data_IF_786825527295
#
_entry.id   IF_786825527295
#
_cell.length_a   1.000
_cell.length_b   1.000
_cell.length_c   1.000
_cell.angle_alpha   90.00
_cell.angle_beta   90.00
_cell.angle_gamma   90.00
#
_symmetry.space_group_name_H-M   'P 1'
#
loop_
_entity.id
_entity.type
_entity.pdbx_description
1 polymer ?
#
# COMPACT_ATOMS: atom_id res chain seq x y z
N UNK A 1 -3.04 0.34 -30.75
CA UNK A 1 -3.72 0.99 -29.49
C UNK A 1 -4.33 1.71 -29.23
N UNK A 2 -5.60 1.93 -28.69
CA UNK A 2 -6.52 3.06 -28.73
C UNK A 2 -5.74 4.32 -28.29
N UNK A 3 -6.18 5.62 -28.92
CA UNK A 3 -5.53 6.88 -28.74
C UNK A 3 -6.07 7.35 -27.38
N UNK A 4 -5.54 8.23 -26.42
CA UNK A 4 -6.05 8.37 -25.59
C UNK A 4 -7.25 9.35 -25.69
N UNK A 5 -8.36 9.65 -24.87
CA UNK A 5 -9.34 10.51 -25.01
C UNK A 5 -9.14 11.88 -24.74
N UNK A 6 -9.60 13.03 -25.60
CA UNK A 6 -9.11 14.38 -25.78
C UNK A 6 -9.67 14.81 -24.38
N UNK A 7 -10.59 15.01 -23.36
CA UNK A 7 -10.45 15.37 -21.96
C UNK A 7 -9.12 14.47 -21.46
N UNK A 8 -9.18 13.60 -21.20
CA UNK A 8 -7.85 12.72 -20.08
C UNK A 8 -6.88 13.38 -20.80
N UNK A 9 -6.30 14.14 -22.38
CA UNK A 9 -4.77 15.05 -22.30
C UNK A 9 -5.37 16.16 -21.41
N UNK A 10 -6.27 16.60 -21.83
CA UNK A 10 -6.66 17.94 -21.24
C UNK A 10 -6.51 18.04 -19.74
N UNK A 11 -7.06 17.21 -19.01
CA UNK A 11 -6.76 16.75 -17.81
C UNK A 11 -5.27 16.36 -17.16
N UNK A 12 -4.58 15.79 -17.84
CA UNK A 12 -3.05 15.72 -18.10
C UNK A 12 -2.39 16.64 -18.33
N UNK A 13 -2.90 17.81 -18.99
CA UNK A 13 -1.96 18.76 -19.46
C UNK A 13 -2.20 20.35 -17.90
N UNK A 14 -3.72 19.83 -16.93
CA UNK A 14 -3.90 20.57 -17.03
C UNK A 14 -3.38 20.83 -14.99
N UNK A 15 -2.81 19.56 -15.07
CA UNK A 15 -1.99 19.21 -13.54
C UNK A 15 -1.09 19.42 -13.34
N UNK A 16 -0.80 20.41 -12.21
CA UNK A 16 0.53 20.92 -11.84
C UNK A 16 1.43 19.48 -11.42
N UNK A 17 2.70 19.36 -12.58
CA UNK A 17 3.16 17.87 -12.15
C UNK A 17 4.35 18.25 -11.00
N UNK A 18 4.91 19.45 -10.75
CA UNK A 18 6.12 19.42 -9.59
C UNK A 18 5.48 19.60 -8.37
N UNK A 19 4.03 19.40 -8.39
CA UNK A 19 3.11 19.17 -6.80
C UNK A 19 2.30 17.98 -6.86
N UNK A 20 2.03 17.53 -8.14
CA UNK A 20 1.20 15.94 -7.81
C UNK A 20 2.47 15.01 -8.21
N UNK A 21 3.02 14.78 -8.44
CA UNK A 21 4.50 13.88 -9.11
C UNK A 21 4.70 13.59 -7.89
N UNK A 22 5.37 14.32 -7.04
CA UNK A 22 5.76 13.63 -5.72
C UNK A 22 4.87 13.14 -4.81
N UNK A 23 3.34 13.51 -4.81
CA UNK A 23 2.55 13.05 -4.13
C UNK A 23 2.21 11.61 -4.55
N UNK A 24 2.12 11.20 -5.98
CA UNK A 24 1.71 10.18 -6.23
C UNK A 24 2.74 9.05 -6.25
N UNK A 25 4.45 9.55 -6.05
CA UNK A 25 5.12 8.73 -5.69
C UNK A 25 4.98 8.40 -3.88
N UNK A 26 4.59 9.55 -3.24
CA UNK A 26 5.10 8.84 -2.21
C UNK A 26 4.01 7.84 -1.80
N UNK A 27 2.62 7.92 -2.62
CA UNK A 27 1.50 7.42 -2.32
C UNK A 27 1.92 5.50 -2.90
N UNK A 28 2.45 5.40 -3.93
CA UNK A 28 3.29 4.53 -4.71
C UNK A 28 4.34 4.15 -3.41
N UNK A 29 5.15 4.43 -2.87
CA UNK A 29 5.82 4.17 -1.96
C UNK A 29 5.46 3.61 -0.37
N UNK A 30 4.57 4.26 0.23
CA UNK A 30 3.51 3.95 1.34
C UNK A 30 3.09 2.61 0.85
N UNK A 31 2.35 2.40 -0.19
CA UNK A 31 1.69 0.99 -0.80
C UNK A 31 2.73 -0.19 -1.00
N UNK A 32 3.92 0.02 -1.41
CA UNK A 32 4.58 -0.88 -1.76
C UNK A 32 5.08 -1.16 -0.33
N UNK A 33 5.76 -0.64 0.71
CA UNK A 33 5.82 -0.45 1.94
C UNK A 33 5.30 -1.92 2.57
N UNK A 34 4.10 -1.55 2.77
CA UNK A 34 2.79 -2.34 3.35
C UNK A 34 2.75 -4.02 2.87
N UNK A 35 3.90 -4.14 1.69
CA UNK A 35 3.03 -5.53 0.69
C UNK A 35 4.36 -6.24 1.30
N UNK A 36 3.64 -7.39 1.18
CA UNK A 36 4.85 -8.24 0.81
C UNK A 36 5.59 -9.04 -0.02
N UNK A 37 6.90 -8.65 -0.20
CA UNK A 37 7.68 -8.73 -1.28
C UNK A 37 8.72 -9.90 -1.15
N UNK A 38 8.91 -10.91 -1.60
CA UNK A 38 9.57 -12.37 -1.85
C UNK A 38 9.12 -13.27 -0.97
N UNK A 39 8.48 -12.42 0.07
CA UNK A 39 8.23 -13.95 1.77
C UNK A 39 8.26 -12.87 2.61
N UNK A 40 9.06 -11.62 2.19
CA UNK A 40 8.68 -10.26 3.41
C UNK A 40 8.10 -9.28 3.11
N UNK A 41 7.30 -8.71 4.34
CA UNK A 41 6.56 -8.07 4.99
C UNK A 41 7.48 -6.70 4.31
N UNK A 42 7.50 -6.04 3.81
CA UNK A 42 8.14 -4.63 3.68
C UNK A 42 9.09 -4.72 3.27
N UNK A 43 9.53 -5.91 2.22
CA UNK A 43 10.53 -6.42 1.77
C UNK A 43 11.32 -5.61 0.33
N UNK A 44 12.36 -5.56 -0.13
CA UNK A 44 12.19 -4.92 -1.04
C UNK A 44 11.60 -5.43 -2.51
N UNK A 45 10.92 -4.46 -3.34
CA UNK A 45 10.44 -5.00 -4.54
C UNK A 45 11.17 -6.16 -5.53
N UNK A 46 10.28 -6.94 -5.97
CA UNK A 46 10.73 -7.54 -7.27
C UNK A 46 11.97 -6.86 -8.28
N UNK A 47 12.51 -7.12 -8.94
CA UNK A 47 13.21 -6.63 -9.71
C UNK A 47 14.18 -5.56 -9.61
N UNK A 48 13.87 -4.83 -7.98
CA UNK A 48 14.30 -3.35 -7.23
C UNK A 48 13.67 -2.35 -7.93
N UNK A 49 12.26 -2.24 -8.28
CA UNK A 49 11.49 -1.77 -9.09
C UNK A 49 11.10 -0.30 -8.30
N UNK A 50 11.19 0.89 -8.19
CA UNK A 50 11.57 1.82 -7.61
C UNK A 50 9.73 2.54 -7.78
N UNK A 51 8.82 2.99 -6.43
CA UNK A 51 7.83 4.33 -6.71
C UNK A 51 7.72 5.04 -7.65
N UNK A 52 9.00 5.24 -8.28
CA UNK A 52 8.95 5.96 -9.20
C UNK A 52 8.86 5.95 -10.56
N UNK A 53 9.24 4.41 -10.84
CA UNK A 53 8.98 3.54 -11.91
C UNK A 53 7.54 3.05 -12.20
N UNK A 54 6.37 2.59 -11.09
CA UNK A 54 5.47 2.57 -10.80
C UNK A 54 4.25 4.07 -11.55
N UNK A 55 5.12 4.80 -11.09
CA UNK A 55 4.29 6.07 -11.18
C UNK A 55 4.51 6.54 -12.77
N UNK A 56 5.68 6.76 -13.41
CA UNK A 56 5.88 6.92 -14.83
C UNK A 56 5.52 5.68 -15.41
N UNK A 57 5.02 4.44 -15.18
CA UNK A 57 4.32 3.80 -15.90
C UNK A 57 3.07 3.66 -15.93
N UNK A 58 2.04 4.25 -14.70
CA UNK A 58 1.18 5.09 -14.43
C UNK A 58 0.54 5.50 -15.52
N UNK A 59 1.68 6.64 -15.77
CA UNK A 59 1.80 7.81 -16.67
C UNK A 59 1.45 7.59 -18.36
N UNK A 60 2.89 6.59 -18.45
CA UNK A 60 2.40 6.22 -19.37
C UNK A 60 1.17 5.32 -20.04
N UNK A 61 0.74 4.31 -19.37
CA UNK A 61 -0.42 3.38 -19.58
C UNK A 61 -1.78 4.37 -19.89
N UNK A 62 -1.47 5.94 -18.96
CA UNK A 62 -2.50 6.44 -19.65
C UNK A 62 -2.89 7.06 -21.15
N UNK A 63 -1.16 7.59 -21.18
CA UNK A 63 -0.90 8.40 -22.23
C UNK A 63 -0.99 7.38 -23.57
N UNK A 64 -0.85 6.52 -23.42
CA UNK A 64 -1.12 5.21 -24.98
C UNK A 64 -2.56 4.49 -24.71
N UNK A 65 -3.43 5.48 -23.98
CA UNK A 65 -4.65 4.94 -24.09
C UNK A 65 -4.74 3.15 -23.59
N UNK A 66 -4.14 2.87 -22.37
CA UNK A 66 -3.99 1.41 -22.20
C UNK A 66 -5.43 1.27 -21.03
N UNK A 67 -5.39 2.79 -20.38
CA UNK A 67 -6.32 2.85 -19.30
C UNK A 67 -7.04 3.78 -19.17
N UNK A 68 -8.62 3.59 -19.67
CA UNK A 68 -9.36 4.49 -19.60
C UNK A 68 -9.82 5.32 -18.48
N UNK A 69 -9.86 6.71 -17.95
CA UNK A 69 -10.47 7.55 -17.17
C UNK A 69 -11.79 8.02 -17.06
N UNK A 70 -12.01 6.84 -15.69
CA UNK A 70 -13.44 6.91 -15.05
C UNK A 70 -13.50 8.45 -15.00
N UNK A 71 -14.76 9.26 -15.84
CA UNK A 71 -14.87 10.65 -15.32
C UNK A 71 -15.85 10.91 -13.98
N UNK A 72 -16.37 9.82 -13.63
CA UNK A 72 -17.26 9.83 -11.97
C UNK A 72 -16.50 10.60 -11.17
N UNK A 73 -14.96 10.29 -11.19
CA UNK A 73 -14.25 9.69 -10.28
C UNK A 73 -12.79 11.24 -10.60
N UNK A 74 -12.57 11.90 -9.56
CA UNK A 74 -11.22 13.38 -10.12
C UNK A 74 -9.92 11.85 -10.65
N UNK A 75 -9.21 12.78 -11.61
CA UNK A 75 -8.19 12.16 -12.37
C UNK A 75 -6.90 11.85 -11.77
N UNK A 76 -6.86 12.76 -10.25
CA UNK A 76 -5.93 12.44 -9.74
C UNK A 76 -6.32 11.24 -8.42
N UNK A 77 -7.34 10.72 -8.27
CA UNK A 77 -8.06 9.59 -7.38
C UNK A 77 -7.47 8.39 -8.37
N UNK A 78 -8.18 8.64 -10.04
CA UNK A 78 -8.11 7.23 -10.62
C UNK A 78 -6.55 6.53 -10.86
N UNK A 79 -5.54 7.81 -11.05
CA UNK A 79 -4.16 7.50 -10.97
C UNK A 79 -3.97 6.70 -9.59
N UNK A 80 -4.24 7.23 -8.57
CA UNK A 80 -3.58 6.38 -7.45
C UNK A 80 -4.63 4.89 -7.07
N UNK A 81 -5.60 4.86 -7.40
CA UNK A 81 -6.39 4.17 -6.75
C UNK A 81 -7.02 2.95 -7.74
N UNK A 82 -6.90 3.50 -9.15
CA UNK A 82 -7.00 2.13 -10.35
C UNK A 82 -6.15 1.98 -10.86
N UNK A 83 -4.83 3.45 -11.50
CA UNK A 83 -3.83 2.71 -11.99
C UNK A 83 -2.24 2.29 -11.07
N UNK A 84 -1.92 2.68 -10.47
CA UNK A 84 -1.32 2.84 -9.91
C UNK A 84 -0.94 1.62 -8.69
N UNK A 85 -2.36 1.79 -7.71
CA UNK A 85 -2.63 -0.07 -7.56
C UNK A 85 -2.80 -0.79 -8.14
N UNK A 86 -3.28 -0.65 -9.40
CA UNK A 86 -3.57 -2.22 -10.13
C UNK A 86 -2.18 -2.57 -10.72
N UNK A 87 -1.49 -1.89 -10.79
CA UNK A 87 0.37 -2.00 -11.39
C UNK A 87 0.48 -2.37 -9.97
N UNK A 88 1.04 -2.38 -9.07
CA UNK A 88 1.45 -2.74 -7.40
C UNK A 88 1.34 -4.03 -7.28
N UNK A 89 -0.39 -4.50 -7.79
CA UNK A 89 -1.34 -5.35 -7.40
C UNK A 89 -0.54 -6.44 -8.31
N UNK A 90 -0.34 -5.89 -9.56
CA UNK A 90 0.20 -6.96 -10.28
C UNK A 90 1.35 -7.11 -10.41
N UNK A 91 2.49 -6.33 -9.44
CA UNK A 91 3.77 -7.10 -9.33
C UNK A 91 3.64 -7.84 -8.14
N UNK A 92 3.10 -7.64 -7.13
CA UNK A 92 2.89 -8.41 -6.19
C UNK A 92 1.97 -9.95 -6.33
N UNK A 93 1.07 -9.69 -7.45
CA UNK A 93 0.68 -11.20 -7.85
C UNK A 93 1.65 -12.03 -8.33
N UNK A 94 2.89 -11.19 -9.24
CA UNK A 94 3.47 -11.97 -10.11
C UNK A 94 4.25 -13.14 -9.76
N UNK A 95 4.27 -14.23 -10.61
CA UNK A 95 4.90 -15.55 -10.24
C UNK A 95 6.18 -15.03 -9.54
N UNK A 96 6.91 -14.31 -10.41
CA UNK A 96 8.23 -13.76 -9.80
C UNK A 96 8.16 -13.42 -8.30
N UNK A 97 7.37 -12.48 -7.93
CA UNK A 97 7.22 -12.70 -5.89
C UNK A 97 6.73 -13.54 -5.57
N UNK A 98 6.07 -14.26 -5.54
CA UNK A 98 5.33 -15.32 -5.07
C UNK A 98 6.68 -16.89 -5.16
N UNK A 99 7.45 -16.78 -6.37
CA UNK A 99 8.43 -18.23 -6.57
C UNK A 99 9.61 -17.90 -5.71
N UNK A 100 10.22 -15.94 -6.20
CA UNK A 100 11.70 -15.92 -5.40
C UNK A 100 11.42 -15.52 -4.07
N UNK A 101 11.23 -16.71 -3.03
CA UNK A 101 11.78 -16.17 -1.60
C UNK A 101 13.04 -16.45 -1.32
N UNK A 102 13.24 -14.90 -1.09
CA UNK A 102 14.39 -15.02 -0.80
C UNK A 102 15.56 -15.69 0.75
N UNK A 103 15.65 -16.39 0.34
CA UNK A 103 16.98 -17.26 1.20
C UNK A 103 17.03 -16.28 2.11
N UNK A 104 16.50 -16.53 3.59
CA UNK A 104 16.84 -15.22 4.28
C UNK A 104 18.26 -15.19 4.44
N UNK A 105 17.99 -13.67 4.52
CA UNK A 105 19.38 -12.65 4.44
C UNK A 105 20.41 -13.59 5.53
N UNK A 106 21.57 -14.34 5.35
CA UNK A 106 22.50 -14.41 6.10
C UNK A 106 23.04 -13.20 6.77
N UNK A 107 22.48 -13.10 7.85
CA UNK A 107 23.08 -12.50 8.53
C UNK A 107 24.52 -12.49 8.93
N UNK A 108 25.69 -12.10 8.16
CA UNK A 108 27.24 -13.29 9.08
C UNK A 108 27.62 -11.59 9.70
N UNK A 109 27.47 -12.55 11.25
CA UNK A 109 27.43 -11.32 12.50
C UNK A 109 28.99 -11.92 12.27
N UNK A 110 29.48 -10.51 12.54
CA UNK A 110 31.32 -9.70 12.61
C UNK A 110 32.21 -11.24 13.66
N UNK A 111 31.32 -11.53 14.58
CA UNK A 111 32.13 -12.15 15.90
C UNK A 111 32.32 -14.04 15.35
N UNK A 112 31.41 -15.03 14.29
CA UNK A 112 31.53 -15.81 14.30
C UNK A 112 31.77 -16.05 12.51
N UNK A 113 33.32 -16.26 12.77
CA UNK A 113 34.35 -17.47 11.87
C UNK A 113 34.21 -18.74 12.61
N UNK A 114 32.94 -19.46 11.93
CA UNK A 114 33.57 -20.68 11.87
C UNK A 114 32.21 -21.40 12.12
N UNK A 115 30.87 -21.02 12.55
CA UNK A 115 29.39 -21.90 12.79
C UNK A 115 28.67 -21.30 11.57
N UNK A 116 28.28 -22.10 10.63
CA UNK A 116 27.13 -22.41 9.93
C UNK A 116 25.83 -22.48 10.84
N UNK A 117 24.75 -21.47 11.00
CA UNK A 117 23.85 -21.26 11.76
C UNK A 117 22.72 -21.59 10.52
N UNK A 118 22.49 -23.03 10.37
CA UNK A 118 21.23 -23.28 9.48
C UNK A 118 19.66 -22.97 10.18
N UNK A 119 19.03 -21.87 9.61
CA UNK A 119 17.98 -21.90 10.03
C UNK A 119 16.82 -22.67 9.77
N UNK A 120 16.36 -23.17 10.31
CA UNK A 120 15.47 -24.35 9.89
C UNK A 120 14.37 -23.50 9.91
N UNK A 121 13.48 -23.74 8.71
CA UNK A 121 12.69 -23.53 8.35
C UNK A 121 11.45 -24.54 9.19
N UNK A 122 11.03 -23.45 9.85
CA UNK A 122 9.68 -24.30 10.74
C UNK A 122 8.89 -23.14 10.56
N UNK A 123 7.27 -24.05 10.44
CA UNK A 123 6.33 -23.10 11.06
C UNK A 123 6.00 -22.52 11.74
N UNK A 124 5.40 -21.17 11.54
CA UNK A 124 4.52 -20.02 13.05
C UNK A 124 6.19 -19.84 13.46
N UNK A 125 6.49 -18.12 13.15
CA UNK A 125 7.12 -17.46 13.99
C UNK A 125 7.71 -15.95 13.15
N UNK A 126 6.42 -15.34 13.51
CA UNK A 126 6.87 -14.17 13.54
C UNK A 126 8.33 -13.26 14.08
N UNK A 127 8.97 -12.84 13.11
CA UNK A 127 10.32 -11.65 13.53
C UNK A 127 10.01 -10.83 13.06
N UNK A 128 9.36 -10.07 14.65
CA UNK A 128 9.69 -8.23 14.73
C UNK A 128 11.31 -8.07 14.73
N UNK A 129 11.71 -7.97 13.38
CA UNK A 129 12.84 -7.01 13.03
C UNK A 129 12.66 -5.81 13.95
N UNK A 130 13.36 -5.56 14.89
CA UNK A 130 14.10 -4.29 15.49
C UNK A 130 14.57 -3.21 14.29
N UNK A 131 14.05 -1.90 14.57
CA UNK A 131 14.58 -0.63 13.58
C UNK A 131 15.65 -1.25 13.00
N UNK A 132 15.74 -1.62 11.82
CA UNK A 132 16.86 -1.52 11.43
C UNK A 132 17.24 0.16 10.50
N UNK A 133 18.20 1.05 10.85
CA UNK A 133 18.68 1.94 10.36
C UNK A 133 18.87 1.83 8.78
N UNK A 134 18.21 2.61 8.25
CA UNK A 134 18.44 2.38 6.59
C UNK A 134 19.54 3.45 6.22
N UNK A 135 20.28 3.27 5.26
CA UNK A 135 21.37 4.16 5.14
C UNK A 135 20.92 5.46 4.75
N UNK A 136 21.54 6.71 5.67
CA UNK A 136 20.93 7.76 5.50
C UNK A 136 20.55 8.44 3.66
N UNK A 137 21.00 7.74 3.11
CA UNK A 137 20.51 8.27 1.56
C UNK A 137 19.72 8.05 0.43
N UNK A 138 18.78 7.38 1.08
CA UNK A 138 17.48 6.52 0.64
C UNK A 138 16.30 6.92 1.40
N UNK A 139 16.64 7.37 2.33
CA UNK A 139 15.08 8.24 3.24
C UNK A 139 14.66 9.59 2.37
N UNK A 140 12.89 8.42 1.85
CA UNK A 140 12.16 9.76 1.37
C UNK A 140 12.27 10.66 2.60
N UNK A 141 11.89 12.13 2.19
CA UNK A 141 11.83 13.39 3.31
C UNK A 141 11.49 13.20 4.11
N UNK A 142 12.11 12.70 5.62
CA UNK A 142 11.53 12.57 6.72
C UNK A 142 10.63 13.23 7.18
N UNK A 143 10.10 14.52 6.97
CA UNK A 143 9.04 14.97 7.37
C UNK A 143 7.68 14.34 7.00
N UNK A 144 7.59 14.02 5.59
CA UNK A 144 6.45 13.48 5.24
C UNK A 144 6.22 11.70 5.95
N UNK A 145 7.36 11.10 5.98
CA UNK A 145 7.07 10.12 6.85
C UNK A 145 6.85 10.09 8.02
N UNK A 146 6.52 11.36 8.55
CA UNK A 146 6.29 11.75 9.85
C UNK A 146 4.62 11.70 10.06
N UNK A 147 4.30 12.95 9.14
CA UNK A 147 2.90 13.56 8.84
C UNK A 147 2.06 11.98 8.53
N UNK A 148 2.46 11.37 7.88
CA UNK A 148 1.60 9.61 7.46
C UNK A 148 1.72 8.95 8.46
N UNK A 149 2.21 9.11 9.37
CA UNK A 149 2.48 8.15 10.69
C UNK A 149 1.98 8.91 11.90
N UNK A 150 1.92 10.35 11.64
CA UNK A 150 0.59 10.84 12.79
C UNK A 150 -0.42 11.05 12.06
N UNK A 151 -1.12 11.02 11.10
CA UNK A 151 -2.15 11.11 10.55
C UNK A 151 -2.82 9.46 10.68
N UNK A 152 -2.06 8.37 10.38
CA UNK A 152 -2.19 7.44 10.88
C UNK A 152 -3.10 6.90 12.05
N UNK A 153 -2.21 7.24 13.26
CA UNK A 153 -2.29 7.58 14.63
C UNK A 153 -3.38 8.07 15.06
N UNK A 154 -3.43 9.44 14.66
CA UNK A 154 -4.81 10.28 15.34
C UNK A 154 -5.92 9.38 14.52
N UNK A 155 -6.19 8.51 13.45
CA UNK A 155 -7.34 7.64 12.73
C UNK A 155 -7.49 6.35 13.78
N UNK A 156 -6.13 6.11 14.45
CA UNK A 156 -6.86 4.86 15.01
C UNK A 156 -6.97 4.90 16.41
N UNK A 157 -6.13 6.19 17.07
CA UNK A 157 -6.78 6.55 18.39
C UNK A 157 -7.97 7.38 18.58
N UNK A 158 -8.51 7.80 17.45
CA UNK A 158 -9.82 7.87 17.32
C UNK A 158 -11.29 7.19 16.98
N UNK A 159 -10.39 5.99 16.95
CA UNK A 159 -11.36 4.36 16.94
C UNK A 159 -11.27 3.61 18.35
N UNK A 160 -9.79 3.76 19.06
CA UNK A 160 -9.58 2.83 20.42
C UNK A 160 -10.69 2.19 21.00
N UNK A 161 -11.59 3.14 21.21
CA UNK A 161 -12.89 2.62 22.09
C UNK A 161 -13.87 1.54 21.26
N UNK A 162 -13.63 1.05 19.59
CA UNK A 162 -14.06 -0.19 18.92
C UNK A 162 -13.16 -0.79 18.53
N UNK A 163 -12.46 -2.09 19.14
CA UNK A 163 -11.65 -2.75 19.14
C UNK A 163 -11.34 -3.86 18.26
N UNK A 164 -13.11 -3.91 17.15
CA UNK A 164 -13.02 -4.67 16.00
C UNK A 164 -13.09 -3.49 14.79
N UNK A 165 -14.04 -2.61 14.88
CA UNK A 165 -13.29 -1.40 13.78
C UNK A 165 -12.02 -0.36 13.63
N UNK A 166 -11.81 -0.63 14.92
CA UNK A 166 -10.27 -0.17 14.88
C UNK A 166 -8.88 -0.97 14.11
N UNK A 167 -9.52 -2.81 14.46
CA UNK A 167 -8.88 -3.51 13.84
C UNK A 167 -9.15 -3.70 11.95
N UNK A 168 -10.44 -3.50 11.59
CA UNK A 168 -10.80 -3.37 10.28
C UNK A 168 -9.96 -2.31 9.64
N UNK A 169 -10.28 -0.66 10.04
CA UNK A 169 -9.47 -0.05 9.93
C UNK A 169 -7.86 -0.12 9.79
N UNK A 170 -7.26 -0.77 10.43
CA UNK A 170 -5.91 -1.22 10.68
C UNK A 170 -5.83 -2.38 8.65
N UNK A 171 -6.64 -3.27 9.45
CA UNK A 171 -6.16 -4.31 8.01
C UNK A 171 -6.75 -3.33 6.72
N UNK A 172 -8.02 -2.11 6.60
CA UNK A 172 -7.59 -1.63 5.49
C UNK A 172 -6.43 -0.39 4.72
N UNK A 173 -5.60 -0.04 5.83
CA UNK A 173 -4.77 0.87 5.79
C UNK A 173 -3.76 0.42 5.59
N UNK A 174 -3.34 -0.82 6.44
CA UNK A 174 -2.08 -1.35 7.09
C UNK A 174 -2.03 -2.71 5.31
N UNK A 175 -2.82 -3.43 5.31
CA UNK A 175 -3.17 -4.54 4.59
C UNK A 175 -4.13 -4.32 3.06
N UNK A 176 -4.39 -3.39 2.84
CA UNK A 176 -5.49 -2.84 1.60
C UNK A 176 -6.38 -3.81 1.60
N UNK A 177 -7.10 -4.45 2.89
CA UNK A 177 -8.05 -5.60 2.67
C UNK A 177 -9.42 -4.94 2.47
N UNK A 178 -9.88 -5.32 1.32
CA UNK A 178 -11.33 -4.33 1.05
C UNK A 178 -12.19 -5.59 1.34
N UNK A 179 -12.53 -6.38 0.54
CA UNK A 179 -13.69 -7.08 0.76
C UNK A 179 -13.75 -7.93 2.15
N UNK A 180 -15.32 -7.94 2.33
CA UNK A 180 -16.00 -8.24 3.83
C UNK A 180 -15.47 -9.66 3.90
N UNK A 181 -15.53 -10.52 2.90
CA UNK A 181 -14.87 -11.82 3.08
C UNK A 181 -13.51 -12.27 3.62
N UNK A 182 -12.45 -11.53 2.64
CA UNK A 182 -11.01 -11.73 2.89
C UNK A 182 -10.63 -10.95 4.61
N UNK A 183 -11.98 -10.03 4.73
CA UNK A 183 -11.74 -9.42 6.02
C UNK A 183 -12.01 -10.33 6.93
N UNK A 184 -13.52 -11.12 7.27
CA UNK A 184 -13.52 -11.94 8.02
C UNK A 184 -12.69 -12.97 7.82
N UNK A 185 -12.03 -13.47 6.95
CA UNK A 185 -11.07 -14.75 7.07
C UNK A 185 -10.03 -14.30 7.61
N UNK A 186 -9.40 -13.06 7.68
CA UNK A 186 -7.79 -12.44 8.26
C UNK A 186 -8.78 -12.25 9.64
N UNK A 187 -9.43 -11.79 10.14
CA UNK A 187 -10.46 -11.41 12.00
C UNK A 187 -10.80 -12.44 12.67
N UNK A 188 -11.12 -13.71 11.65
CA UNK A 188 -11.96 -15.04 11.96
C UNK A 188 -12.95 -14.91 12.75
N UNK A 189 -14.16 -14.17 11.72
CA UNK A 189 -15.37 -13.43 12.67
C UNK A 189 -15.90 -13.78 11.21
N UNK A 190 -17.42 -13.50 11.29
CA UNK A 190 -18.49 -14.02 10.62
C UNK A 190 -18.04 -12.62 9.60
N UNK A 191 -18.84 -12.77 8.59
CA UNK A 191 -18.56 -11.68 7.25
C UNK A 191 -19.65 -10.80 7.65
N UNK A 192 -20.98 -11.25 8.75
CA UNK A 192 -22.54 -10.10 9.05
C UNK A 192 -21.66 -9.16 10.07
N UNK A 193 -20.64 -9.76 11.02
CA UNK A 193 -19.70 -8.56 11.36
C UNK A 193 -19.07 -7.94 11.31
N UNK A 194 -18.53 -8.21 9.93
CA UNK A 194 -17.98 -7.24 9.27
C UNK A 194 -18.52 -6.10 8.66
N UNK A 195 -19.57 -6.29 7.63
CA UNK A 195 -20.67 -5.46 7.88
C UNK A 195 -20.84 -4.60 8.69
N UNK A 196 -22.03 -5.16 10.03
CA UNK A 196 -22.00 -4.07 10.99
C UNK A 196 -20.81 -2.85 11.25
N UNK A 197 -19.60 -3.41 11.32
CA UNK A 197 -18.37 -2.86 11.86
C UNK A 197 -17.73 -1.82 11.04
N UNK A 198 -17.87 -2.34 9.65
CA UNK A 198 -17.97 -1.30 8.14
C UNK A 198 -18.87 -0.21 8.42
N UNK A 199 -19.90 -0.40 8.81
CA UNK A 199 -21.28 0.55 8.71
C UNK A 199 -20.65 1.78 10.05
N UNK A 200 -20.30 0.73 10.96
CA UNK A 200 -20.03 1.58 12.40
C UNK A 200 -19.12 2.77 11.99
N UNK A 201 -17.60 1.89 11.27
CA UNK A 201 -16.53 3.00 10.81
C UNK A 201 -16.79 3.99 10.00
N UNK A 202 -17.85 3.28 8.94
CA UNK A 202 -18.17 4.69 8.17
C UNK A 202 -18.90 6.06 8.92
N UNK A 203 -19.93 5.85 9.87
CA UNK A 203 -20.25 6.51 10.69
C UNK A 203 -19.47 7.83 11.93
N UNK A 204 -18.52 6.68 12.47
CA UNK A 204 -17.52 7.28 12.75
C UNK A 204 -16.70 8.34 11.96
N UNK A 205 -16.06 7.56 10.86
CA UNK A 205 -15.28 8.91 10.02
C UNK A 205 -16.46 9.99 9.35
N UNK A 206 -17.25 10.19 9.88
CA UNK A 206 -18.25 11.40 8.77
C UNK A 206 -18.03 11.91 10.52
N UNK A 207 -18.62 11.28 11.89
CA UNK A 207 -18.53 12.48 12.95
C UNK A 207 -17.34 13.03 13.03
N UNK A 208 -16.29 11.93 12.98
CA UNK A 208 -14.68 12.60 13.30
C UNK A 208 -14.33 13.89 12.06
N UNK A 209 -15.19 14.19 11.06
CA UNK A 209 -14.82 14.89 10.07
C UNK A 209 -13.89 14.44 9.35
N UNK A 210 -13.05 13.46 9.69
CA UNK A 210 -12.18 12.61 9.05
C UNK A 210 -12.54 11.82 7.67
N UNK A 211 -12.74 12.30 6.66
CA UNK A 211 -13.34 11.77 5.26
C UNK A 211 -11.82 11.11 4.89
N UNK A 212 -11.47 9.26 5.14
CA UNK A 212 -10.30 9.28 4.53
C UNK A 212 -10.54 9.00 3.16
N UNK A 213 -9.90 9.46 2.57
CA UNK A 213 -9.94 9.71 0.41
C UNK A 213 -10.43 8.12 0.54
N UNK A 214 -9.85 7.00 0.65
CA UNK A 214 -9.82 5.60 1.10
C UNK A 214 -11.01 4.88 0.73
N UNK A 215 -12.35 5.60 0.75
CA UNK A 215 -13.66 4.93 1.59
C UNK A 215 -14.74 5.06 0.64
N UNK A 216 -14.58 5.90 -0.55
CA UNK A 216 -15.83 6.58 -1.38
C UNK A 216 -15.79 5.60 -2.81
N UNK A 217 -16.01 3.93 -2.36
CA UNK A 217 -16.09 3.23 -3.71
C UNK A 217 -16.69 2.45 -3.56
N UNK A 218 -17.81 2.12 -3.28
CA UNK A 218 -18.95 1.43 -3.42
C UNK A 218 -20.61 2.16 -3.48
N UNK A 219 -20.67 3.04 -4.12
CA UNK A 219 -22.36 2.88 -4.50
C UNK A 219 -22.46 2.85 -6.10
#
# INVERSE_FOLDING_TARGET
MKAPDAETLKALHAIDWEETAPRLVLYAQQKMERLTWLGTHGGPPVKGIQPTDIVQQAVHDVLSGKRAWNKKRSFLHFLMQDVISSIISNCVTSAENRKTTRYGSIVLSREDRGRLIYFQVGDSGYIWSRRRRLPAATLPDYAQYRIAQDERKQLLDGLADDSLVCRIAALIIDEDIRTPRSLAERLGIDVKEVYLAKRRLQTRLIALRLFPRIWVANR
#
